data_IF_248410013482
#
_entry.id   IF_248410013482
#
_cell.length_a   1.000
_cell.length_b   1.000
_cell.length_c   1.000
_cell.angle_alpha   90.00
_cell.angle_beta   90.00
_cell.angle_gamma   90.00
#
_symmetry.space_group_name_H-M   'P 1'
#
loop_
_entity.id
_entity.type
_entity.pdbx_description
1 polymer ?
#
# COMPACT_ATOMS: atom_id res chain seq x y z
N UNK A 1 20.59 -0.18 8.05
CA UNK A 1 18.78 -0.50 8.16
C UNK A 1 17.98 -1.34 7.32
N UNK A 2 18.40 -0.80 6.18
CA UNK A 2 17.40 -1.50 4.97
C UNK A 2 17.98 -2.83 4.62
N UNK A 3 18.91 -3.10 4.72
CA UNK A 3 19.62 -4.46 4.14
C UNK A 3 19.39 -5.56 5.17
N UNK A 4 19.81 -5.15 6.58
CA UNK A 4 18.93 -6.27 7.85
C UNK A 4 17.57 -6.23 7.48
N UNK A 5 16.77 -5.34 7.07
CA UNK A 5 15.65 -5.61 7.75
C UNK A 5 14.82 -6.81 6.05
N UNK A 6 15.66 -6.27 4.83
CA UNK A 6 14.85 -7.05 3.95
C UNK A 6 15.57 -8.51 4.07
N UNK A 7 16.92 -8.76 4.69
CA UNK A 7 17.30 -10.27 5.66
C UNK A 7 15.79 -11.03 6.14
N UNK A 8 15.47 -10.57 7.42
CA UNK A 8 14.52 -10.41 7.60
C UNK A 8 13.03 -10.78 7.52
N UNK A 9 12.62 -10.05 6.56
CA UNK A 9 11.65 -10.95 5.84
C UNK A 9 11.97 -11.39 4.59
N UNK A 10 12.85 -11.49 4.07
CA UNK A 10 13.42 -13.11 3.17
C UNK A 10 13.81 -14.14 4.15
N UNK A 11 14.44 -14.18 5.21
CA UNK A 11 14.61 -15.47 6.08
C UNK A 11 13.21 -16.37 5.88
N UNK A 12 12.40 -16.41 6.72
CA UNK A 12 10.98 -17.21 6.20
C UNK A 12 11.10 -17.74 5.26
N UNK A 13 10.68 -17.28 3.87
CA UNK A 13 11.14 -17.96 2.73
C UNK A 13 11.97 -18.72 2.78
N UNK A 14 12.99 -18.39 2.99
CA UNK A 14 13.58 -19.74 2.32
C UNK A 14 13.99 -20.83 3.52
N UNK A 15 13.64 -20.45 4.87
CA UNK A 15 13.12 -21.14 5.68
C UNK A 15 11.70 -22.39 5.56
N UNK A 16 10.99 -21.47 4.82
CA UNK A 16 9.60 -22.36 4.65
C UNK A 16 10.21 -23.42 3.21
N UNK A 17 10.83 -22.66 2.39
CA UNK A 17 11.48 -23.40 1.53
C UNK A 17 12.04 -25.10 1.86
N UNK A 18 13.30 -24.72 2.75
CA UNK A 18 14.00 -25.92 3.12
C UNK A 18 12.93 -26.89 3.81
N UNK A 19 11.91 -26.42 5.04
CA UNK A 19 10.70 -27.52 5.28
C UNK A 19 10.10 -27.88 4.14
N UNK A 20 9.79 -27.65 3.00
CA UNK A 20 8.77 -27.86 2.09
C UNK A 20 9.42 -29.25 1.72
N UNK A 21 10.81 -28.90 1.46
CA UNK A 21 11.88 -29.89 0.78
C UNK A 21 11.51 -31.21 1.55
N UNK A 22 12.18 -30.94 2.87
CA UNK A 22 12.22 -32.36 3.95
C UNK A 22 10.73 -32.79 4.11
N UNK A 23 9.72 -32.22 4.05
CA UNK A 23 8.42 -32.22 4.05
C UNK A 23 8.11 -33.08 3.14
N UNK A 24 8.13 -32.72 1.35
CA UNK A 24 7.58 -33.56 0.53
C UNK A 24 8.38 -34.70 0.73
N UNK A 25 9.97 -34.84 0.62
CA UNK A 25 10.48 -35.91 1.06
C UNK A 25 10.11 -36.89 1.57
N UNK A 26 9.44 -36.75 2.80
CA UNK A 26 8.58 -37.51 3.63
C UNK A 26 7.68 -38.46 3.00
N UNK A 27 6.93 -37.87 1.92
CA UNK A 27 5.93 -38.23 1.56
C UNK A 27 6.42 -38.60 -0.18
N UNK A 28 6.38 -39.15 -0.25
CA UNK A 28 7.04 -40.12 -1.39
C UNK A 28 5.81 -39.97 -2.39
N UNK A 29 4.65 -40.56 -2.38
CA UNK A 29 3.36 -40.86 -2.89
C UNK A 29 2.89 -39.75 -3.67
N UNK A 30 2.83 -38.54 -2.97
CA UNK A 30 2.53 -37.16 -4.00
C UNK A 30 2.77 -37.14 -5.11
N UNK A 31 1.87 -36.66 -5.67
CA UNK A 31 1.69 -36.94 -7.57
C UNK A 31 2.29 -35.93 -7.38
N UNK A 32 3.12 -35.20 -8.66
CA UNK A 32 3.95 -34.15 -8.80
C UNK A 32 3.69 -32.95 -8.60
N UNK A 33 2.56 -32.78 -9.15
CA UNK A 33 1.53 -31.56 -9.30
C UNK A 33 1.59 -30.67 -7.65
N UNK A 34 0.96 -31.69 -7.32
CA UNK A 34 0.47 -31.35 -5.64
C UNK A 34 1.87 -31.19 -5.14
N UNK A 35 3.07 -31.82 -5.31
CA UNK A 35 4.33 -31.88 -4.64
C UNK A 35 4.72 -30.24 -5.23
N UNK A 36 4.54 -29.39 -6.20
CA UNK A 36 4.62 -28.41 -6.98
C UNK A 36 3.63 -26.87 -6.02
N UNK A 37 2.71 -27.28 -5.57
CA UNK A 37 1.45 -26.88 -4.60
C UNK A 37 1.97 -26.63 -3.21
N UNK A 38 2.75 -27.61 -2.57
CA UNK A 38 3.27 -27.92 -1.29
C UNK A 38 4.37 -26.67 -1.26
N UNK A 39 5.72 -26.83 -2.74
CA UNK A 39 5.96 -25.95 -2.33
C UNK A 39 5.97 -23.78 -2.34
N UNK A 40 4.74 -23.63 -3.01
CA UNK A 40 4.17 -22.49 -3.10
C UNK A 40 3.59 -22.42 -1.37
N UNK A 41 2.76 -23.49 -1.03
CA UNK A 41 2.10 -22.45 -0.26
C UNK A 41 2.70 -23.06 1.32
N UNK A 42 4.03 -23.59 1.47
CA UNK A 42 4.69 -23.63 2.83
C UNK A 42 5.36 -22.67 2.72
N UNK A 43 6.24 -22.02 2.07
CA UNK A 43 6.83 -20.62 2.03
C UNK A 43 5.95 -19.32 2.50
N UNK A 44 4.94 -19.19 1.30
CA UNK A 44 3.87 -18.07 1.79
C UNK A 44 2.98 -18.77 3.09
N UNK A 45 2.52 -19.83 3.97
CA UNK A 45 1.95 -19.83 4.75
C UNK A 45 2.92 -19.41 6.06
N UNK A 46 4.34 -19.83 6.17
CA UNK A 46 5.12 -19.27 7.50
C UNK A 46 5.79 -17.99 7.31
N UNK A 47 6.12 -17.42 6.29
CA UNK A 47 6.41 -15.82 5.71
C UNK A 47 4.84 -15.30 7.13
N UNK A 48 3.81 -15.84 6.31
CA UNK A 48 2.88 -15.17 6.80
C UNK A 48 2.29 -14.85 8.53
N UNK A 49 2.99 -16.22 8.71
CA UNK A 49 2.45 -16.23 10.48
C UNK A 49 3.92 -15.75 10.83
N UNK A 50 5.21 -15.62 10.09
CA UNK A 50 6.05 -14.70 11.00
C UNK A 50 5.82 -13.26 10.66
N UNK A 51 5.64 -12.88 9.56
CA UNK A 51 5.19 -11.67 9.38
C UNK A 51 4.14 -10.81 9.71
N UNK A 52 3.31 -11.67 10.52
CA UNK A 52 2.18 -10.86 11.72
C UNK A 52 2.80 -10.57 12.86
N UNK A 53 3.69 -11.66 13.12
CA UNK A 53 4.69 -11.11 14.25
C UNK A 53 5.62 -9.85 14.19
N UNK A 54 6.25 -10.18 13.12
CA UNK A 54 6.95 -8.25 12.99
C UNK A 54 5.80 -7.70 12.76
N UNK A 55 4.62 -7.13 12.46
CA UNK A 55 3.86 -6.23 12.44
C UNK A 55 3.45 -6.00 13.83
N UNK A 56 2.67 -6.89 14.49
CA UNK A 56 2.52 -6.53 16.15
C UNK A 56 3.61 -6.47 16.85
N UNK A 57 5.12 -6.54 16.84
CA UNK A 57 5.87 -5.89 17.29
C UNK A 57 6.16 -4.33 17.07
N UNK A 58 6.33 -4.23 15.86
CA UNK A 58 6.19 -2.53 15.14
C UNK A 58 5.30 -1.84 15.32
N UNK A 59 3.98 -2.17 15.18
CA UNK A 59 2.78 -1.37 14.88
C UNK A 59 1.55 -2.23 16.20
N UNK A 60 1.09 -3.12 16.68
CA UNK A 60 0.55 -3.39 17.55
C UNK A 60 -0.89 -4.01 16.43
N UNK A 61 -1.85 -3.89 17.57
CA UNK A 61 -3.24 -4.78 17.61
C UNK A 61 -3.50 -3.41 16.69
N UNK A 62 -3.51 -2.78 16.68
CA UNK A 62 -4.09 -0.98 16.42
C UNK A 62 -3.78 -1.13 14.65
N UNK A 63 -2.97 -2.04 14.06
CA UNK A 63 -3.03 -1.90 12.74
C UNK A 63 -4.24 -2.81 11.83
N UNK A 64 -4.75 -2.02 11.29
CA UNK A 64 -6.01 -2.55 10.85
C UNK A 64 -6.08 -3.65 9.59
N UNK A 65 -6.45 -4.52 10.12
CA UNK A 65 -6.60 -5.95 8.80
C UNK A 65 -5.72 -6.81 8.88
N UNK A 66 -4.48 -6.21 10.10
CA UNK A 66 -3.28 -6.99 10.49
C UNK A 66 -3.80 -8.49 10.59
N UNK A 67 -4.77 -9.65 10.96
CA UNK A 67 -5.49 -10.48 10.89
C UNK A 67 -5.20 -11.30 9.57
N UNK A 68 -5.48 -10.47 8.41
CA UNK A 68 -5.38 -11.32 7.41
C UNK A 68 -4.29 -11.76 7.31
N UNK A 69 -2.80 -12.04 7.68
CA UNK A 69 -1.85 -12.66 7.73
C UNK A 69 -1.24 -14.26 8.49
N UNK A 70 -2.61 -13.95 9.73
CA UNK A 70 -2.68 -15.66 10.28
C UNK A 70 -3.95 -16.16 9.41
N UNK A 71 -4.66 -15.75 8.88
CA UNK A 71 -6.09 -16.30 8.01
C UNK A 71 -5.27 -16.72 6.57
N UNK A 72 -4.07 -16.05 5.92
CA UNK A 72 -3.07 -16.67 5.16
C UNK A 72 -2.27 -17.83 5.64
N UNK A 73 -2.29 -17.69 6.47
CA UNK A 73 -0.95 -18.90 6.92
C UNK A 73 -1.84 -20.24 7.38
N UNK A 74 -3.14 -20.35 8.30
CA UNK A 74 -4.19 -21.23 8.59
C UNK A 74 -4.80 -21.58 6.78
N UNK A 75 -5.09 -20.52 6.02
CA UNK A 75 -4.92 -21.29 4.42
C UNK A 75 -4.12 -22.29 3.59
N UNK A 76 -2.82 -21.65 4.40
CA UNK A 76 -1.59 -22.40 3.20
C UNK A 76 -1.77 -23.95 4.11
N UNK A 77 -1.98 -24.06 5.46
CA UNK A 77 -1.60 -25.05 5.88
C UNK A 77 -3.03 -26.22 6.13
N UNK A 78 -4.33 -25.39 5.74
CA UNK A 78 -5.29 -26.31 5.79
C UNK A 78 -5.40 -26.84 3.98
N UNK A 79 -4.55 -26.10 3.62
CA UNK A 79 -4.38 -26.53 2.08
C UNK A 79 -3.56 -27.54 1.46
N UNK A 80 -2.17 -27.65 2.67
CA UNK A 80 -1.38 -28.63 2.33
C UNK A 80 -1.85 -29.77 2.99
N UNK A 81 -2.19 -29.70 4.06
CA UNK A 81 -3.02 -31.18 4.63
C UNK A 81 -4.44 -31.40 3.36
N UNK A 82 -4.88 -30.68 3.04
CA UNK A 82 -5.29 -31.32 2.33
C UNK A 82 -5.30 -32.22 0.68
N UNK A 83 -3.88 -31.52 0.19
CA UNK A 83 -3.10 -32.08 -1.11
C UNK A 83 -2.33 -33.22 -0.46
N UNK A 84 -1.94 -33.50 0.84
CA UNK A 84 -1.39 -35.11 1.61
C UNK A 84 -2.61 -35.87 1.71
N UNK A 85 -3.57 -35.66 2.04
CA UNK A 85 -4.80 -36.70 2.45
C UNK A 85 -5.13 -37.79 1.07
N UNK A 86 -5.00 -37.09 0.54
CA UNK A 86 -5.56 -38.09 -1.11
C UNK A 86 -6.98 -38.39 -1.24
N UNK A 87 -7.64 -38.20 -2.08
CA UNK A 87 -8.79 -38.17 -2.72
C UNK A 87 -9.59 -39.36 -2.26
N UNK A 88 -9.60 -40.53 -1.57
CA UNK A 88 -9.57 -41.90 -1.46
C UNK A 88 -10.88 -42.58 -1.16
N UNK A 89 -11.83 -41.41 -2.04
CA UNK A 89 -13.25 -41.67 -2.55
C UNK A 89 -14.06 -40.82 -3.64
N UNK A 90 -13.36 -40.84 -4.43
CA UNK A 90 -13.54 -39.45 -5.41
C UNK A 90 -14.98 -39.55 -5.95
N UNK A 91 -15.91 -38.69 -5.73
CA UNK A 91 -17.38 -38.69 -6.05
C UNK A 91 -17.21 -37.70 -7.14
N UNK A 92 -18.26 -37.86 -8.16
CA UNK A 92 -18.37 -36.83 -9.65
C UNK A 92 -18.87 -35.47 -9.04
N UNK A 93 -19.30 -35.31 -7.64
CA UNK A 93 -19.61 -33.83 -6.83
C UNK A 93 -18.57 -33.15 -6.62
N UNK A 94 -17.63 -34.21 -5.50
CA UNK A 94 -16.02 -33.35 -5.41
C UNK A 94 -14.90 -33.02 -6.58
N UNK A 95 -15.45 -33.57 -8.34
CA UNK A 95 -14.24 -32.83 -8.51
C UNK A 95 -15.13 -32.22 -9.19
N UNK A 96 -16.35 -31.60 -9.50
CA UNK A 96 -17.01 -30.48 -9.92
C UNK A 96 -16.31 -29.23 -8.48
N UNK A 97 -16.63 -29.56 -7.54
CA UNK A 97 -16.60 -29.13 -6.35
C UNK A 97 -14.74 -28.13 -6.68
N UNK A 98 -14.02 -29.10 -6.66
CA UNK A 98 -12.53 -28.58 -6.49
C UNK A 98 -12.13 -27.77 -7.86
N UNK A 99 -13.08 -28.29 -9.44
CA UNK A 99 -12.73 -27.42 -10.49
C UNK A 99 -13.41 -25.27 -10.22
N UNK A 100 -14.77 -26.06 -10.01
CA UNK A 100 -15.34 -24.47 -9.25
C UNK A 100 -14.15 -23.45 -8.32
N UNK A 101 -13.84 -24.22 -7.31
CA UNK A 101 -12.64 -23.82 -6.64
C UNK A 101 -11.70 -23.35 -7.22
N UNK A 102 -10.91 -23.95 -8.14
CA UNK A 102 -9.37 -23.33 -8.52
C UNK A 102 -10.06 -22.41 -9.66
N UNK A 103 -10.63 -22.42 -10.43
CA UNK A 103 -11.05 -21.64 -11.19
C UNK A 103 -11.62 -20.12 -10.32
N UNK A 104 -12.62 -20.18 -9.34
CA UNK A 104 -12.78 -19.10 -8.68
C UNK A 104 -11.57 -18.17 -7.95
N UNK A 105 -10.65 -19.43 -7.50
CA UNK A 105 -9.49 -19.05 -6.84
C UNK A 105 -8.63 -18.37 -8.39
N UNK A 106 -8.45 -18.58 -9.21
CA UNK A 106 -7.75 -18.04 -10.45
C UNK A 106 -8.28 -16.94 -10.96
N UNK A 107 -9.31 -16.67 -10.75
CA UNK A 107 -9.43 -15.35 -11.20
C UNK A 107 -9.60 -14.25 -10.07
N UNK A 108 -9.88 -14.42 -8.72
CA UNK A 108 -9.70 -13.80 -7.82
C UNK A 108 -8.34 -13.31 -7.40
N UNK A 109 -7.42 -14.41 -7.59
CA UNK A 109 -5.52 -14.22 -7.57
C UNK A 109 -5.59 -13.12 -8.85
N UNK A 110 -6.27 -13.54 -9.96
CA UNK A 110 -5.91 -12.70 -10.98
C UNK A 110 -6.05 -11.16 -11.11
N UNK A 111 -7.40 -10.63 -10.64
CA UNK A 111 -8.07 -9.49 -10.18
C UNK A 111 -7.34 -9.09 -8.86
N UNK A 112 -6.63 -9.49 -7.50
CA UNK A 112 -5.58 -9.14 -6.59
C UNK A 112 -4.42 -8.97 -7.52
N UNK A 113 -3.65 -9.60 -7.86
CA UNK A 113 -2.80 -9.37 -8.39
C UNK A 113 -2.67 -8.14 -10.12
N UNK A 114 -3.57 -7.68 -10.36
CA UNK A 114 -4.01 -7.10 -11.58
C UNK A 114 -4.18 -5.80 -11.20
N UNK A 115 -4.76 -5.39 -9.38
CA UNK A 115 -5.10 -4.47 -8.80
C UNK A 115 -3.23 -4.07 -7.99
N UNK A 116 -2.92 -4.77 -7.41
CA UNK A 116 -1.55 -4.73 -6.74
C UNK A 116 -0.42 -4.54 -7.88
N UNK A 117 -0.63 -4.62 -9.12
CA UNK A 117 0.58 -4.13 -10.32
C UNK A 117 0.25 -2.51 -10.45
N UNK A 118 -1.56 -2.19 -10.11
CA UNK A 118 -1.66 -0.77 -10.45
C UNK A 118 -1.06 -0.11 -9.00
N UNK A 119 -1.25 -0.33 -8.02
CA UNK A 119 -0.69 0.34 -6.78
C UNK A 119 0.42 0.44 -6.89
N UNK A 120 1.75 -0.71 -7.42
CA UNK A 120 2.89 -0.77 -7.52
C UNK A 120 3.56 -0.07 -8.71
N UNK A 121 2.75 -0.02 -10.11
CA UNK A 121 3.08 1.21 -10.67
C UNK A 121 3.19 2.81 -10.35
N UNK A 122 1.91 2.86 -9.26
CA UNK A 122 1.88 4.29 -8.75
C UNK A 122 2.51 4.96 -7.94
N UNK A 123 3.07 3.27 -6.96
CA UNK A 123 4.22 3.86 -5.88
C UNK A 123 5.57 3.36 -6.49
N UNK A 124 5.97 3.30 -7.77
CA UNK A 124 7.27 3.33 -8.43
C UNK A 124 7.71 4.47 -9.33
N UNK A 125 6.02 5.27 -9.48
CA UNK A 125 6.43 6.39 -10.71
C UNK A 125 7.27 7.10 -10.39
N UNK A 126 7.85 7.51 -11.82
CA UNK A 126 9.08 8.72 -12.05
C UNK A 126 7.76 9.97 -12.37
N UNK A 127 7.89 11.07 -10.91
CA UNK A 127 7.14 12.12 -11.36
C UNK A 127 8.12 13.16 -12.69
N UNK A 128 7.11 13.79 -13.71
CA UNK A 128 7.36 14.29 -14.26
C UNK A 128 7.97 15.61 -13.57
N UNK A 129 9.06 16.15 -14.45
CA UNK A 129 9.48 17.44 -13.92
C UNK A 129 8.76 19.02 -14.57
N UNK A 130 9.14 19.81 -13.43
CA UNK A 130 8.16 21.40 -13.92
C UNK A 130 6.59 21.07 -13.90
N UNK A 131 6.06 20.55 -12.65
CA UNK A 131 4.52 20.27 -12.53
C UNK A 131 4.45 22.04 -12.47
N UNK A 132 3.12 22.58 -12.81
CA UNK A 132 2.46 23.76 -12.15
C UNK A 132 2.12 23.68 -10.47
N UNK A 133 2.03 22.61 -9.82
CA UNK A 133 1.37 21.89 -8.64
C UNK A 133 1.83 20.83 -8.42
N UNK A 134 2.26 20.55 -7.18
CA UNK A 134 2.12 19.65 -6.17
C UNK A 134 1.29 19.87 -5.21
N UNK A 135 0.35 18.64 -4.88
CA UNK A 135 -0.67 18.75 -3.48
C UNK A 135 0.24 17.90 -2.53
N UNK A 136 0.33 17.99 -1.40
CA UNK A 136 0.46 17.02 -0.46
C UNK A 136 -0.63 16.87 0.75
N UNK A 137 -0.76 15.63 0.36
CA UNK A 137 -2.15 15.09 1.67
C UNK A 137 -1.17 14.92 2.95
N UNK A 138 -2.45 15.44 4.00
CA UNK A 138 -2.42 15.08 5.21
C UNK A 138 -2.64 13.70 5.60
N UNK A 139 -1.54 13.12 6.62
CA UNK A 139 -1.46 11.68 7.07
C UNK A 139 -1.84 11.58 8.34
N UNK A 140 -2.07 12.42 9.38
CA UNK A 140 -2.13 12.46 10.85
C UNK A 140 -1.04 13.20 11.35
N UNK A 141 -1.06 13.90 12.55
CA UNK A 141 -0.40 14.53 13.48
C UNK A 141 -0.36 13.90 15.33
N UNK A 142 0.12 13.96 15.75
CA UNK A 142 0.37 13.80 17.26
C UNK A 142 0.64 15.39 18.07
N UNK A 143 -0.02 16.09 18.36
CA UNK A 143 -0.16 17.56 18.76
C UNK A 143 0.41 18.46 17.32
N UNK A 144 1.71 18.91 17.85
CA UNK A 144 2.42 19.03 16.24
C UNK A 144 3.20 18.80 15.85
N UNK A 145 3.55 17.31 16.36
CA UNK A 145 4.16 16.71 15.28
C UNK A 145 3.69 15.79 14.54
N UNK A 146 4.74 15.73 13.58
CA UNK A 146 3.98 15.12 11.80
C UNK A 146 3.93 13.44 12.30
N UNK A 147 3.46 12.68 11.81
CA UNK A 147 3.31 11.14 12.29
C UNK A 147 4.30 10.56 10.63
N UNK A 148 4.72 9.41 11.01
CA UNK A 148 5.65 8.84 10.01
C UNK A 148 5.38 9.10 8.83
N UNK A 149 4.12 9.00 8.26
CA UNK A 149 3.67 8.77 7.21
C UNK A 149 3.58 9.95 6.34
N UNK A 150 3.05 11.22 7.36
CA UNK A 150 3.71 12.59 7.25
C UNK A 150 4.65 13.02 6.55
N UNK A 151 5.90 12.50 7.65
CA UNK A 151 7.31 13.06 7.21
C UNK A 151 7.71 13.00 6.19
N UNK A 152 7.41 11.92 5.75
CA UNK A 152 7.87 11.27 4.47
C UNK A 152 7.20 11.47 3.41
N UNK A 153 6.49 12.07 3.12
CA UNK A 153 5.63 13.14 2.10
C UNK A 153 6.27 14.42 2.73
N UNK A 154 6.42 14.94 3.42
CA UNK A 154 7.10 16.15 3.50
C UNK A 154 8.84 15.84 3.06
N UNK A 155 9.02 15.25 3.13
CA UNK A 155 10.28 15.18 2.66
C UNK A 155 10.21 14.67 1.19
N UNK A 156 9.53 13.85 0.45
CA UNK A 156 9.26 14.03 -0.79
C UNK A 156 9.04 15.16 -1.80
N UNK A 157 8.25 16.12 -0.85
CA UNK A 157 7.38 17.26 -1.69
C UNK A 157 8.98 18.11 -1.64
N UNK A 158 9.67 17.94 -0.65
CA UNK A 158 11.08 18.99 -0.30
C UNK A 158 11.38 18.60 -1.61
N UNK A 159 12.53 17.44 -1.30
CA UNK A 159 12.83 17.09 -2.95
C UNK A 159 12.98 17.28 -3.87
N UNK A 160 11.39 17.12 -4.28
CA UNK A 160 10.37 17.94 -5.46
C UNK A 160 10.52 19.06 -6.01
N UNK A 161 10.60 19.76 -4.76
CA UNK A 161 10.26 21.34 -5.04
C UNK A 161 11.96 21.99 -5.06
N UNK A 162 12.88 21.11 -4.67
CA UNK A 162 13.94 21.96 -4.58
C UNK A 162 14.80 20.92 -6.33
N UNK A 163 14.02 20.19 -6.83
CA UNK A 163 14.56 19.95 -8.10
C UNK A 163 13.52 21.31 -9.19
N UNK A 164 12.48 21.55 -9.07
CA UNK A 164 11.54 22.08 -9.46
C UNK A 164 11.35 23.17 -9.36
N UNK A 165 11.87 24.38 -9.66
CA UNK A 165 12.03 25.83 -8.74
C UNK A 165 10.66 26.56 -9.14
N UNK A 166 9.99 26.49 -10.04
CA UNK A 166 8.98 27.33 -10.38
C UNK A 166 7.26 26.29 -10.46
N UNK A 167 7.57 25.15 -9.78
CA UNK A 167 6.59 24.46 -9.00
C UNK A 167 5.43 25.52 -7.95
N UNK A 168 4.96 25.24 -7.87
CA UNK A 168 4.21 25.87 -6.61
C UNK A 168 3.38 24.54 -5.98
N UNK A 169 3.27 24.26 -4.62
CA UNK A 169 2.79 23.47 -3.47
C UNK A 169 1.50 23.88 -2.73
N UNK A 170 0.85 23.22 -2.72
CA UNK A 170 -0.24 22.95 -2.00
C UNK A 170 -0.55 21.92 -0.51
N UNK A 171 -0.31 22.72 0.57
CA UNK A 171 -0.15 21.57 1.77
C UNK A 171 -1.67 21.80 2.21
N UNK A 172 -1.75 19.91 1.96
CA UNK A 172 -3.19 19.58 2.44
C UNK A 172 -4.10 18.87 3.13
N UNK A 173 -4.46 19.40 4.36
CA UNK A 173 -5.28 18.27 5.05
C UNK A 173 -5.77 19.95 6.35
N UNK A 174 -6.68 19.54 7.09
CA UNK A 174 -7.39 20.01 7.73
C UNK A 174 -6.86 19.66 9.45
N UNK A 175 -7.78 20.02 10.85
CA UNK A 175 -6.76 20.00 11.93
C UNK A 175 -7.72 18.57 12.71
N UNK A 176 -7.45 17.72 13.03
CA UNK A 176 -7.68 16.22 13.64
C UNK A 176 -7.89 16.62 15.02
N UNK A 177 -8.77 16.12 15.57
CA UNK A 177 -9.73 16.10 17.29
C UNK A 177 -8.22 16.45 17.83
N UNK A 178 -7.25 15.23 17.77
CA UNK A 178 -5.90 15.03 18.65
C UNK A 178 -5.26 16.09 18.34
N UNK A 179 -4.93 17.29 17.36
CA UNK A 179 -3.89 17.72 16.60
C UNK A 179 -3.83 19.51 17.14
N UNK A 180 -3.12 19.94 17.36
CA UNK A 180 -2.91 21.88 17.97
C UNK A 180 -3.07 22.55 16.60
N UNK A 181 -2.25 22.00 15.64
CA UNK A 181 -2.56 23.21 14.06
C UNK A 181 -2.94 22.06 13.23
N UNK A 182 -3.58 22.53 11.82
CA UNK A 182 -3.91 21.82 10.61
C UNK A 182 -2.10 21.40 10.21
N UNK A 183 -2.78 20.02 9.67
CA UNK A 183 -1.59 19.22 8.87
C UNK A 183 -0.97 19.99 7.87
N UNK A 184 -1.89 20.95 7.06
CA UNK A 184 -1.11 21.77 6.60
C UNK A 184 -0.34 22.61 7.05
N UNK A 185 -0.52 23.61 7.78
CA UNK A 185 0.22 24.14 8.62
C UNK A 185 1.53 23.30 9.32
N UNK A 186 1.26 22.13 9.75
CA UNK A 186 2.45 21.72 10.04
C UNK A 186 3.19 20.76 8.65
N UNK A 187 2.78 20.78 7.10
CA UNK A 187 4.18 20.70 6.13
C UNK A 187 4.55 22.04 5.78
N UNK A 188 3.67 23.35 5.92
CA UNK A 188 4.09 24.40 5.37
C UNK A 188 5.44 24.49 6.01
N UNK A 189 5.12 25.16 7.63
CA UNK A 189 6.31 25.00 8.82
C UNK A 189 7.45 23.87 8.54
N UNK A 190 7.41 22.72 8.21
CA UNK A 190 8.44 21.50 7.79
C UNK A 190 9.28 22.25 6.35
N UNK A 191 8.53 22.52 5.83
CA UNK A 191 8.91 22.52 4.38
C UNK A 191 9.73 24.14 4.66
N UNK A 192 9.27 25.27 4.80
CA UNK A 192 9.99 26.59 5.01
C UNK A 192 11.17 26.52 6.28
N UNK A 193 11.31 25.57 7.72
CA UNK A 193 11.91 25.93 8.78
C UNK A 193 13.23 25.39 8.39
N UNK A 194 12.81 23.64 8.07
CA UNK A 194 14.00 22.86 7.62
C UNK A 194 14.35 22.97 6.43
N UNK A 195 13.78 22.89 5.67
CA UNK A 195 13.91 22.07 4.05
C UNK A 195 14.51 23.68 3.50
N UNK A 196 13.71 25.05 3.54
CA UNK A 196 14.43 26.31 3.34
C UNK A 196 13.33 26.62 1.86
N UNK A 197 12.48 26.00 1.98
CA UNK A 197 11.38 26.22 0.69
C UNK A 197 10.88 27.85 0.78
N UNK A 198 10.87 28.63 -0.25
CA UNK A 198 10.14 29.93 -0.25
C UNK A 198 9.08 29.75 0.07
N UNK A 199 7.91 30.59 1.62
CA UNK A 199 6.56 30.57 1.57
C UNK A 199 5.74 30.74 0.67
N UNK A 200 6.47 32.15 -0.23
CA UNK A 200 5.60 32.56 -1.46
C UNK A 200 4.88 30.86 -2.64
N UNK A 201 5.66 30.17 -2.22
CA UNK A 201 5.72 28.97 -3.24
C UNK A 201 4.42 28.11 -2.32
N UNK A 202 4.28 28.26 -1.50
CA UNK A 202 3.64 27.08 -0.78
C UNK A 202 2.62 27.93 -0.36
N UNK A 203 0.74 27.09 -0.72
CA UNK A 203 -0.02 27.62 -0.53
C UNK A 203 -1.00 26.46 0.63
N UNK A 204 -1.66 27.10 1.50
CA UNK A 204 -2.28 26.32 2.60
C UNK A 204 -4.01 25.97 2.10
N UNK A 205 -4.18 25.20 1.96
CA UNK A 205 -5.35 24.28 2.40
C UNK A 205 -5.95 23.92 3.49
N UNK A 206 -6.56 23.89 4.99
CA UNK A 206 -6.69 24.22 6.34
C UNK A 206 -7.78 23.59 6.31
N UNK A 207 -9.06 22.90 5.40
CA UNK A 207 -10.53 22.47 5.51
C UNK A 207 -10.96 21.36 5.08
N UNK A 208 -10.31 20.55 4.78
CA UNK A 208 -10.25 19.05 4.37
C UNK A 208 -10.34 18.29 5.61
N UNK A 209 -11.38 17.28 5.75
CA UNK A 209 -11.33 16.56 6.50
C UNK A 209 -10.99 14.91 6.21
N UNK A 210 -10.50 14.82 4.77
CA UNK A 210 -10.48 13.45 3.60
C UNK A 210 -9.84 13.40 2.88
N UNK A 211 -9.34 12.57 2.31
CA UNK A 211 -8.31 12.32 0.54
C UNK A 211 -9.63 13.08 -0.75
N UNK A 212 -10.85 12.89 -0.38
CA UNK A 212 -11.64 13.57 -1.44
C UNK A 212 -11.78 15.30 -1.36
N UNK A 213 -12.02 15.72 -0.23
CA UNK A 213 -11.85 16.93 0.43
C UNK A 213 -10.14 17.69 0.08
N UNK A 214 -9.71 16.77 0.41
CA UNK A 214 -7.86 17.57 0.07
C UNK A 214 -7.68 17.72 -1.49
N UNK A 215 -8.58 17.25 -2.59
CA UNK A 215 -7.95 16.96 -3.51
C UNK A 215 -8.88 18.01 -3.92
N UNK A 216 -10.53 17.86 -3.58
CA UNK A 216 -11.48 18.84 -4.14
C UNK A 216 -11.29 20.80 -4.39
N UNK A 217 -11.14 20.31 -2.60
CA UNK A 217 -10.55 22.13 -2.24
C UNK A 217 -9.46 22.72 -3.01
N UNK A 218 -8.26 21.42 -2.91
CA UNK A 218 -6.59 22.03 -3.63
C UNK A 218 -7.28 22.42 -5.21
N UNK A 219 -8.27 21.91 -5.95
CA UNK A 219 -8.39 22.47 -7.97
C UNK A 219 -9.51 23.21 -7.16
N UNK A 220 -9.88 23.59 -6.01
CA UNK A 220 -10.88 24.87 -6.59
C UNK A 220 -9.82 26.17 -6.11
N UNK A 221 -8.67 25.62 -5.16
CA UNK A 221 -7.82 26.62 -5.52
C UNK A 221 -6.74 26.74 -6.33
N UNK A 222 -6.02 26.06 -6.84
CA UNK A 222 -5.96 26.01 -8.82
C UNK A 222 -6.57 26.84 -9.81
N UNK A 223 -7.95 26.51 -9.87
CA UNK A 223 -8.77 27.62 -10.34
C UNK A 223 -8.43 26.48 -11.86
N UNK A 224 -7.86 25.60 -12.47
CA UNK A 224 -7.41 25.25 -13.70
C UNK A 224 -7.33 23.62 -13.53
N UNK A 225 -8.49 23.03 -13.85
CA UNK A 225 -8.47 21.21 -14.19
C UNK A 225 -7.25 20.81 -15.34
N UNK A 226 -7.09 21.75 -15.80
CA UNK A 226 -5.19 20.87 -16.97
C UNK A 226 -4.23 21.44 -16.71
N UNK A 227 -3.96 22.34 -15.51
CA UNK A 227 -2.75 22.12 -14.83
C UNK A 227 -2.16 21.06 -14.40
N UNK A 228 -0.89 21.24 -14.83
CA UNK A 228 -0.30 19.93 -14.42
C UNK A 228 -0.06 19.22 -12.96
N UNK A 229 -0.97 18.45 -12.40
CA UNK A 229 -0.60 18.20 -10.63
C UNK A 229 0.16 16.92 -9.98
N UNK A 230 0.65 17.08 -9.34
CA UNK A 230 1.71 15.89 -8.87
C UNK A 230 0.88 16.06 -7.29
N UNK A 231 0.36 14.36 -6.89
CA UNK A 231 0.16 14.28 -5.68
C UNK A 231 0.96 14.00 -4.94
N UNK A 232 1.25 14.14 -3.76
CA UNK A 232 2.61 13.76 -2.84
C UNK A 232 1.50 12.96 -1.98
N UNK A 233 2.27 11.70 -1.48
CA UNK A 233 1.51 10.61 -0.59
C UNK A 233 2.37 10.06 -0.63
N UNK A 234 1.48 8.85 0.67
CA UNK A 234 2.42 7.59 0.87
C UNK A 234 2.36 6.28 -0.56
N UNK A 235 3.49 6.22 -0.70
CA UNK A 235 3.59 5.27 -2.70
C UNK A 235 2.19 4.42 -2.69
N UNK A 236 2.29 3.65 -1.59
CA UNK A 236 1.53 2.49 -1.67
C UNK A 236 -0.01 3.00 -1.64
N UNK A 237 -0.16 4.16 -1.23
CA UNK A 237 -1.53 4.81 -1.71
C UNK A 237 -2.14 6.20 -2.61
N UNK A 238 -0.69 6.18 -3.99
CA UNK A 238 -0.79 6.33 -5.04
C UNK A 238 -1.72 6.60 -5.72
N UNK A 239 -1.78 5.06 -6.34
CA UNK A 239 -2.87 4.83 -7.27
C UNK A 239 -4.37 4.85 -6.69
N UNK A 240 -4.88 4.97 -5.42
CA UNK A 240 -6.17 5.56 -4.95
C UNK A 240 -6.47 7.23 -5.01
N UNK A 241 -5.16 7.23 -4.29
CA UNK A 241 -5.11 9.26 -4.63
C UNK A 241 -5.29 9.69 -6.25
N UNK A 242 -4.75 9.28 -6.96
CA UNK A 242 -5.08 9.49 -8.53
C UNK A 242 -6.07 8.83 -9.12
N UNK A 243 -7.09 7.97 -8.89
CA UNK A 243 -8.12 7.76 -8.84
C UNK A 243 -9.16 8.77 -8.41
N UNK A 244 -8.45 9.28 -7.15
CA UNK A 244 -9.59 10.56 -6.30
C UNK A 244 -9.65 11.69 -6.72
N UNK A 245 -8.56 12.02 -7.40
CA UNK A 245 -8.26 12.95 -8.48
C UNK A 245 -8.84 13.35 -9.68
N UNK A 246 -8.31 12.03 -10.55
CA UNK A 246 -9.50 12.03 -11.58
C UNK A 246 -10.77 12.20 -11.59
N UNK A 247 -11.29 11.50 -10.61
CA UNK A 247 -13.32 11.81 -10.16
C UNK A 247 -13.24 13.16 -9.34
N UNK A 248 -12.72 14.07 -8.93
CA UNK A 248 -12.47 15.46 -8.71
C UNK A 248 -12.76 16.26 -9.69
N UNK A 249 -12.30 15.76 -10.66
CA UNK A 249 -11.95 16.90 -11.69
C UNK A 249 -10.62 17.42 -12.35
N UNK A 250 -9.32 16.62 -12.25
CA UNK A 250 -8.30 16.94 -12.31
C UNK A 250 -7.68 16.08 -13.82
N UNK A 251 -7.60 16.82 -14.64
CA UNK A 251 -7.27 16.36 -16.13
C UNK A 251 -5.83 15.78 -16.29
N UNK A 252 -5.02 16.55 -15.24
CA UNK A 252 -3.73 16.35 -16.12
C UNK A 252 -3.01 16.08 -14.34
N UNK A 253 -3.38 14.70 -13.66
CA UNK A 253 -2.66 14.47 -12.66
C UNK A 253 -1.81 13.25 -12.53
N UNK A 254 -0.94 13.42 -11.76
CA UNK A 254 0.55 12.65 -11.55
C UNK A 254 1.06 12.13 -10.24
N UNK A 255 1.64 11.04 -10.30
CA UNK A 255 1.91 10.29 -8.90
C UNK A 255 3.09 10.65 -8.24
N UNK A 256 3.49 11.42 -7.41
CA UNK A 256 4.60 11.67 -6.72
C UNK A 256 4.66 11.01 -5.59
N UNK A 257 5.15 9.96 -5.86
CA UNK A 257 4.81 8.57 -5.05
C UNK A 257 6.73 8.56 -3.53
N UNK A 258 5.53 9.39 -2.05
CA UNK A 258 6.79 9.51 -1.29
C UNK A 258 6.96 7.82 -0.31
N UNK A 259 8.03 7.59 0.24
CA UNK A 259 8.82 6.49 0.75
C UNK A 259 7.64 5.24 1.38
N UNK A 260 7.02 4.39 1.02
CA UNK A 260 6.66 3.46 1.52
C UNK A 260 7.56 2.50 2.72
N UNK A 261 7.17 2.61 4.57
CA UNK A 261 8.28 2.69 5.33
C UNK A 261 7.85 0.92 5.94
N UNK A 262 8.82 0.51 5.21
CA UNK A 262 9.21 -0.85 6.22
C UNK A 262 9.33 -1.48 7.59
N UNK A 263 9.04 -1.98 8.52
CA UNK A 263 8.28 -3.21 7.69
C UNK A 263 6.71 -3.57 7.29
N UNK A 264 6.33 -2.77 7.57
CA UNK A 264 4.63 -2.67 7.69
C UNK A 264 4.57 -1.90 6.05
N UNK A 265 4.85 -1.96 5.65
CA UNK A 265 4.61 -1.58 4.16
C UNK A 265 4.05 -2.57 3.38
N UNK A 266 4.41 -3.56 3.17
CA UNK A 266 4.12 -4.76 2.81
C UNK A 266 2.65 -4.90 3.24
N UNK A 267 2.21 -5.05 4.77
CA UNK A 267 0.84 -4.92 4.81
C UNK A 267 -0.18 -3.60 4.26
N UNK A 268 0.32 -2.38 4.03
CA UNK A 268 -0.17 -1.56 3.69
C UNK A 268 -0.40 -1.38 2.31
N UNK A 269 0.57 -1.93 1.66
CA UNK A 269 0.16 -2.20 0.34
C UNK A 269 -0.81 -3.37 -0.17
N UNK A 270 -0.88 -4.18 0.69
CA UNK A 270 -2.03 -5.28 0.45
C UNK A 270 -3.16 -5.03 1.05
N UNK A 271 -3.52 -3.74 2.07
CA UNK A 271 -4.71 -3.83 2.89
C UNK A 271 -5.34 -2.10 1.53
N UNK A 272 -4.46 -1.60 0.50
CA UNK A 272 -4.82 -0.92 0.02
C UNK A 272 -5.48 -1.58 -1.49
N UNK A 273 -5.35 -2.68 -1.84
CA UNK A 273 -5.97 -3.49 -2.21
C UNK A 273 -7.67 -3.38 -2.24
N UNK A 274 -7.68 -3.64 -0.93
CA UNK A 274 -9.61 -3.27 -0.32
C UNK A 274 -9.52 -1.87 -0.48
N UNK A 275 -9.11 -1.37 -0.05
CA UNK A 275 -9.28 0.32 -0.72
C UNK A 275 -8.99 0.70 -1.94
N UNK A 276 -8.69 0.41 -3.30
CA UNK A 276 -9.00 0.75 -4.13
C UNK A 276 -10.12 0.21 -4.81
N UNK A 277 -10.51 -1.48 -4.32
CA UNK A 277 -11.42 -1.86 -4.87
C UNK A 277 -13.46 -0.73 -4.12
N UNK A 278 -13.07 -0.56 -2.79
CA UNK A 278 -14.04 0.34 -2.35
C UNK A 278 -14.67 1.41 -2.89
N UNK A 279 -13.29 2.22 -3.46
CA UNK A 279 -12.61 3.56 -4.63
C UNK A 279 -13.24 3.33 -5.91
N UNK A 280 -13.16 1.81 -6.85
CA UNK A 280 -13.70 1.64 -7.77
C UNK A 280 -15.01 1.25 -7.46
N UNK A 281 -15.77 0.82 -6.63
CA UNK A 281 -17.12 0.87 -6.47
C UNK A 281 -17.95 2.07 -6.39
N UNK A 282 -17.29 3.36 -5.31
CA UNK A 282 -17.74 4.48 -4.76
C UNK A 282 -18.11 5.26 -6.66
N UNK A 283 -16.93 5.46 -6.91
CA UNK A 283 -16.28 5.97 -8.10
C UNK A 283 -16.67 5.88 -9.52
N UNK A 284 -17.99 4.62 -9.10
CA UNK A 284 -18.42 3.83 -10.78
C UNK A 284 -19.43 4.57 -11.46
#
# INVERSE_FOLDING_TARGET
MKTVMLLILALPMIIGLIVAFFFVRKHRDIVAFNKISIYLYFPVGIWSAVYFIICMIYAGIALSCVWIWPLIAIFCFVRIRMLISGDKKDRRARKVIRLVYRIVFVICLAFFLFIESRIVDAMTATPPADLDYIVVLGAGMRGTTPTNPLKVRIIRAAEYMDDNQDTLLIASGGQGPDEVISEAQCIHDQLVDIYGIDDERIILEERSRDTEQNLKNSLEIIGDPNASVGIVSNGFHEYRALMIAEHTGYNNVYSVPATTLLPVGIHYIVREFFGVVECMIKYR
#
